data_IF_885191476017
#
_entry.id   IF_885191476017
#
_cell.length_a   1.000
_cell.length_b   1.000
_cell.length_c   1.000
_cell.angle_alpha   90.00
_cell.angle_beta   90.00
_cell.angle_gamma   90.00
#
_symmetry.space_group_name_H-M   'P 1'
#
loop_
_entity.id
_entity.type
_entity.pdbx_description
1 polymer ?
#
# COMPACT_ATOMS: atom_id res chain seq x y z
N UNK A 1 -11.98 1.09 9.01
CA UNK A 1 -11.61 2.31 7.37
C UNK A 1 -10.54 1.86 6.78
N UNK A 2 -11.03 2.22 5.53
CA UNK A 2 -9.51 1.54 4.18
C UNK A 2 -9.00 2.72 3.59
N UNK A 3 -7.50 2.46 3.60
CA UNK A 3 -7.15 3.45 2.45
C UNK A 3 -6.48 2.64 1.52
N UNK A 4 -6.86 3.32 0.12
CA UNK A 4 -6.33 2.67 -1.51
C UNK A 4 -5.82 3.70 -2.16
N UNK A 5 -4.59 2.90 -1.98
CA UNK A 5 -2.92 4.19 -2.68
C UNK A 5 -2.96 3.69 -4.11
N UNK A 6 -2.50 4.83 -5.07
CA UNK A 6 -1.62 4.72 -6.28
C UNK A 6 -0.30 5.26 -5.98
N UNK A 7 0.74 4.16 -6.55
CA UNK A 7 1.82 4.35 -6.48
C UNK A 7 2.71 4.30 -5.05
N UNK A 8 2.11 3.76 -4.56
CA UNK A 8 2.43 3.47 -3.11
C UNK A 8 4.34 3.02 -3.03
N UNK A 9 5.15 2.46 -3.90
CA UNK A 9 5.79 2.14 -3.93
C UNK A 9 7.17 3.36 -4.45
N UNK A 10 6.63 4.54 -5.00
CA UNK A 10 7.63 5.76 -5.12
C UNK A 10 7.84 6.23 -3.84
N UNK A 11 8.64 6.88 -4.26
CA UNK A 11 9.10 7.92 -2.89
C UNK A 11 8.27 8.54 -1.90
N UNK A 12 6.93 9.05 -2.31
CA UNK A 12 6.06 10.10 -1.46
C UNK A 12 4.96 8.83 -1.02
N UNK A 13 4.65 7.77 -1.77
CA UNK A 13 3.62 6.91 -1.62
C UNK A 13 4.39 5.59 -0.44
N UNK A 14 5.26 5.63 -0.39
CA UNK A 14 6.17 4.69 0.55
C UNK A 14 6.18 5.27 1.74
N UNK A 15 6.82 6.63 2.45
CA UNK A 15 6.54 7.48 3.24
C UNK A 15 5.32 7.38 3.33
N UNK A 16 3.96 7.88 2.99
CA UNK A 16 2.60 7.99 3.50
C UNK A 16 2.53 6.31 3.96
N UNK A 17 2.81 5.45 3.48
CA UNK A 17 2.34 4.09 3.85
C UNK A 17 3.27 3.63 5.82
N UNK A 18 4.08 3.82 5.20
CA UNK A 18 5.38 3.82 6.36
C UNK A 18 4.12 5.07 7.71
N UNK A 19 3.81 5.79 7.38
CA UNK A 19 3.06 6.87 8.58
C UNK A 19 1.42 6.32 8.45
N UNK A 20 1.36 6.01 7.79
CA UNK A 20 -0.42 5.05 7.98
C UNK A 20 -0.30 4.13 9.07
N UNK A 21 0.66 2.85 8.57
CA UNK A 21 1.26 2.05 9.18
C UNK A 21 1.42 2.13 10.74
N UNK A 22 2.38 3.17 10.95
CA UNK A 22 2.72 3.30 12.27
C UNK A 22 1.37 4.28 13.09
N UNK A 23 0.88 5.74 12.58
CA UNK A 23 -0.40 5.88 12.92
C UNK A 23 -1.55 5.32 13.17
N UNK A 24 -1.78 4.07 12.15
CA UNK A 24 -3.26 3.24 12.42
C UNK A 24 -2.86 1.88 12.23
N UNK A 25 -2.64 1.43 13.01
CA UNK A 25 -2.03 -0.06 13.07
C UNK A 25 -3.56 -0.89 12.54
N UNK A 26 -4.45 -0.53 13.38
CA UNK A 26 -6.14 -1.01 12.92
C UNK A 26 -6.62 -1.17 11.44
N UNK A 27 -6.02 0.31 10.46
CA UNK A 27 -6.55 0.52 9.44
C UNK A 27 -6.12 -0.52 8.13
N UNK A 28 -6.70 -1.14 7.04
CA UNK A 28 -6.62 -1.81 5.99
C UNK A 28 -5.88 -0.94 4.90
N UNK A 29 -4.58 -1.09 4.85
CA UNK A 29 -4.27 -0.25 3.37
C UNK A 29 -3.75 -1.11 2.24
N UNK A 30 -4.21 -0.81 1.17
CA UNK A 30 -4.42 -1.42 0.02
C UNK A 30 -3.77 -0.48 -1.06
N UNK A 31 -2.33 -0.99 -1.66
CA UNK A 31 -1.89 -0.13 -2.66
C UNK A 31 -1.75 -1.39 -3.82
N UNK A 32 -2.13 -0.02 -4.54
CA UNK A 32 -2.43 -0.43 -6.46
C UNK A 32 -1.33 0.16 -7.13
N UNK A 33 -0.26 -0.66 -7.22
CA UNK A 33 1.48 0.09 -8.21
C UNK A 33 1.48 -1.00 -9.53
N UNK A 34 2.10 -0.58 -10.33
CA UNK A 34 2.53 -1.63 -11.40
C UNK A 34 4.04 -2.17 -11.09
N UNK A 35 4.59 -1.63 -10.49
CA UNK A 35 6.01 -2.33 -9.67
C UNK A 35 5.67 -2.53 -8.17
N UNK A 36 4.83 -3.38 -7.20
CA UNK A 36 4.72 -2.99 -5.85
C UNK A 36 5.70 -3.49 -5.31
N UNK A 37 6.43 -2.93 -4.60
CA UNK A 37 7.88 -3.04 -3.15
C UNK A 37 7.20 -2.53 -2.17
N UNK A 38 7.41 -4.64 -1.61
CA UNK A 38 7.51 -4.05 0.22
C UNK A 38 8.10 -3.03 0.32
N UNK A 39 7.38 -2.31 1.34
CA UNK A 39 8.42 -1.41 1.88
C UNK A 39 8.75 -1.99 3.04
N UNK A 40 10.02 -1.76 3.73
CA UNK A 40 11.02 -2.28 4.82
C UNK A 40 10.14 -1.32 6.31
N UNK A 41 9.00 -2.08 6.17
CA UNK A 41 8.52 -1.52 7.91
C UNK A 41 8.96 -2.68 8.84
N UNK A 42 9.32 -2.02 10.28
CA UNK A 42 9.69 -3.14 11.26
C UNK A 42 8.50 -2.25 11.86
N UNK A 43 7.22 -3.20 12.08
CA UNK A 43 5.93 -2.82 13.16
C UNK A 43 6.11 -3.31 13.85
N UNK A 44 6.09 -3.37 15.73
CA UNK A 44 5.91 -4.31 16.63
C UNK A 44 5.54 -5.02 16.68
N UNK A 45 4.63 -4.82 16.25
CA UNK A 45 3.33 -6.01 15.70
C UNK A 45 3.67 -6.95 14.82
N UNK A 46 3.29 -8.10 14.68
CA UNK A 46 3.56 -8.52 13.43
C UNK A 46 2.40 -8.70 12.71
N UNK A 47 1.36 -8.00 12.19
CA UNK A 47 0.28 -8.04 11.48
C UNK A 47 0.98 -7.06 10.62
N UNK A 48 1.17 -6.96 9.37
CA UNK A 48 1.46 -5.53 8.72
C UNK A 48 -0.22 -5.41 7.87
N UNK A 49 -0.55 -4.49 8.38
CA UNK A 49 -2.05 -4.02 7.53
C UNK A 49 -1.78 -3.91 6.05
N UNK A 50 -0.54 -3.64 4.73
CA UNK A 50 -0.55 -3.25 4.03
C UNK A 50 -0.35 -4.82 3.06
N UNK A 51 -1.66 -4.49 2.20
CA UNK A 51 -1.87 -5.49 1.10
C UNK A 51 -1.40 -4.55 -0.38
N UNK A 52 -0.28 -5.29 -1.02
CA UNK A 52 -0.01 -4.96 -2.21
C UNK A 52 -0.68 -5.63 -3.31
N UNK A 53 -0.99 -4.89 -4.45
CA UNK A 53 -1.69 -5.32 -5.94
C UNK A 53 -0.76 -4.95 -6.70
N UNK A 54 -0.72 -6.07 -7.90
CA UNK A 54 0.12 -5.51 -9.46
C UNK A 54 -0.91 -5.05 -10.16
N UNK A 55 -0.98 -3.83 -10.44
CA UNK A 55 -2.05 -3.36 -11.39
C UNK A 55 -1.50 -1.70 -11.83
N UNK A 56 -1.85 -1.73 -12.76
CA UNK A 56 -1.60 -0.64 -13.84
C UNK A 56 -2.69 0.35 -13.94
N UNK A 57 -3.49 1.02 -13.48
CA UNK A 57 -4.90 2.00 -12.66
C UNK A 57 -4.79 2.64 -14.79
N UNK A 58 -4.24 2.53 -15.48
CA UNK A 58 -4.10 3.28 -16.50
C UNK A 58 -4.97 1.93 -17.66
N UNK A 59 -5.12 1.20 -17.04
CA UNK A 59 -5.23 -0.16 -17.72
C UNK A 59 -6.72 -0.91 -16.49
N UNK A 60 -8.06 -0.50 -17.47
CA UNK A 60 -9.13 -0.87 -17.17
C UNK A 60 -9.44 -2.41 -16.51
N UNK A 61 -8.89 -3.01 -17.73
CA UNK A 61 -8.77 -4.49 -17.37
C UNK A 61 -8.80 -5.13 -15.69
N UNK A 62 -7.30 -4.34 -15.96
CA UNK A 62 -5.82 -4.34 -14.48
C UNK A 62 -6.84 -4.18 -13.14
N UNK A 63 -7.66 -3.08 -13.00
CA UNK A 63 -8.20 -2.20 -12.27
C UNK A 63 -9.74 -2.85 -12.07
N UNK A 64 -10.40 -3.85 -12.59
CA UNK A 64 -11.52 -4.51 -12.51
C UNK A 64 -11.18 -6.27 -12.54
N UNK A 65 -10.21 -6.45 -11.80
CA UNK A 65 -9.77 -7.89 -11.51
C UNK A 65 -10.14 -8.01 -9.99
#
# INVERSE_FOLDING_TARGET
MRFVLTGGSGFVGNYLIKKLCYLYPHIEIHNLDINPSKPNIRIESEKQNLTNHLVDITNKDDLMK
#
